data_IF_552720179818
#
_entry.id   IF_552720179818
#
_cell.length_a   1.000
_cell.length_b   1.000
_cell.length_c   1.000
_cell.angle_alpha   90.00
_cell.angle_beta   90.00
_cell.angle_gamma   90.00
#
_symmetry.space_group_name_H-M   'P 1'
#
loop_
_entity.id
_entity.type
_entity.pdbx_description
1 polymer ?
#
# COMPACT_ATOMS: atom_id res chain seq x y z
N UNK A 1 -26.71 -38.49 -14.51
CA UNK A 1 -24.79 -38.29 -14.09
C UNK A 1 -24.58 -36.98 -14.20
N UNK A 2 -24.33 -36.05 -13.04
CA UNK A 2 -23.84 -35.10 -13.53
C UNK A 2 -22.96 -34.37 -13.01
N UNK A 3 -21.61 -34.31 -13.09
CA UNK A 3 -20.62 -34.31 -12.84
C UNK A 3 -19.64 -33.13 -12.14
N UNK A 4 -19.42 -33.10 -10.68
CA UNK A 4 -19.21 -31.88 -9.89
C UNK A 4 -18.10 -31.81 -9.90
N UNK A 5 -17.10 -31.07 -10.48
CA UNK A 5 -15.97 -30.53 -10.45
C UNK A 5 -15.29 -30.21 -9.10
N UNK A 6 -14.18 -30.71 -8.91
CA UNK A 6 -13.82 -30.44 -7.60
C UNK A 6 -13.52 -28.95 -7.77
N UNK A 7 -14.17 -28.07 -6.32
CA UNK A 7 -13.75 -26.37 -6.77
C UNK A 7 -12.99 -26.02 -5.23
N UNK A 8 -11.75 -25.67 -6.20
CA UNK A 8 -10.08 -25.26 -5.55
C UNK A 8 -10.34 -24.57 -4.67
N UNK A 9 -9.40 -24.48 -4.06
CA UNK A 9 -9.46 -24.04 -2.56
C UNK A 9 -9.96 -22.08 -2.75
N UNK A 10 -9.37 -21.24 -4.07
CA UNK A 10 -9.81 -20.24 -4.53
C UNK A 10 -11.32 -20.61 -4.40
N UNK A 11 -12.16 -20.94 -5.12
CA UNK A 11 -14.43 -21.14 -4.63
C UNK A 11 -14.19 -20.47 -3.28
N UNK A 12 -13.44 -21.49 -2.13
CA UNK A 12 -14.08 -21.14 -0.69
C UNK A 12 -13.59 -19.90 -0.35
N UNK A 13 -12.87 -18.63 -1.06
CA UNK A 13 -12.96 -17.50 -0.63
C UNK A 13 -13.91 -16.30 -1.25
N UNK A 14 -14.98 -17.28 -2.08
CA UNK A 14 -15.75 -15.93 -2.71
C UNK A 14 -17.27 -17.00 -2.53
N UNK A 15 -17.84 -16.30 -0.99
CA UNK A 15 -19.13 -16.37 -1.21
C UNK A 15 -20.07 -15.12 -1.20
N UNK A 16 -21.24 -14.89 -2.60
CA UNK A 16 -21.67 -13.91 -2.52
C UNK A 16 -22.24 -14.08 -1.86
N UNK A 17 -22.64 -12.76 -0.69
CA UNK A 17 -23.55 -12.69 0.56
C UNK A 17 -25.53 -12.78 -0.60
N UNK A 18 -25.95 -13.52 0.16
CA UNK A 18 -27.05 -13.45 0.09
C UNK A 18 -27.83 -12.84 1.14
N UNK A 19 -27.89 -11.56 1.08
CA UNK A 19 -28.74 -10.24 1.62
C UNK A 19 -28.68 -9.39 1.31
N UNK A 20 -29.57 -8.65 0.46
CA UNK A 20 -29.80 -7.03 -0.17
C UNK A 20 -28.68 -6.07 0.47
N UNK A 21 -28.19 -5.57 -0.07
CA UNK A 21 -28.42 -4.24 0.34
C UNK A 21 -27.44 -3.94 1.05
N UNK A 22 -26.04 -4.15 1.19
CA UNK A 22 -24.72 -3.32 1.64
C UNK A 22 -23.16 -3.42 0.39
N UNK A 23 -23.50 -2.55 -0.23
CA UNK A 23 -21.31 -2.09 -0.82
C UNK A 23 -20.85 -1.64 0.35
N UNK A 24 -19.82 -2.50 0.41
CA UNK A 24 -18.14 -2.06 1.92
C UNK A 24 -17.81 -3.08 2.14
N UNK A 25 -16.58 -3.36 1.20
CA UNK A 25 -15.78 -4.49 1.44
C UNK A 25 -15.52 -4.21 2.96
N UNK A 26 -14.05 -5.59 3.45
CA UNK A 26 -13.42 -5.93 4.01
C UNK A 26 -13.45 -5.40 5.32
N UNK A 27 -12.77 -6.08 6.51
CA UNK A 27 -12.67 -5.67 7.88
C UNK A 27 -11.77 -4.76 8.87
N UNK A 28 -12.42 -3.56 7.48
CA UNK A 28 -11.70 -2.01 8.24
C UNK A 28 -12.45 -1.91 9.48
N UNK A 29 -11.41 -1.91 10.47
CA UNK A 29 -11.84 -1.05 12.11
C UNK A 29 -11.67 -2.91 12.86
N UNK A 30 -11.13 -3.98 12.44
CA UNK A 30 -10.90 -5.19 13.36
C UNK A 30 -9.52 -5.13 13.89
N UNK A 31 -9.02 -6.29 14.47
CA UNK A 31 -7.73 -6.36 15.43
C UNK A 31 -6.88 -6.83 14.62
N UNK A 32 -7.29 -7.50 13.75
CA UNK A 32 -6.60 -8.21 12.48
C UNK A 32 -6.16 -6.66 11.66
N UNK A 33 -6.86 -6.50 10.86
CA UNK A 33 -6.51 -5.16 10.15
C UNK A 33 -5.89 -4.31 10.86
N UNK A 34 -5.70 -3.55 12.23
CA UNK A 34 -4.79 -3.00 12.91
C UNK A 34 -3.45 -3.84 12.92
N UNK A 35 -3.24 -4.57 13.42
CA UNK A 35 -1.91 -5.87 13.04
C UNK A 35 -1.42 -5.63 11.80
N UNK A 36 -2.50 -6.05 10.45
CA UNK A 36 -1.58 -5.97 9.36
C UNK A 36 -1.45 -4.50 9.01
N UNK A 37 -1.97 -3.57 9.22
CA UNK A 37 -1.35 -2.16 8.85
C UNK A 37 -0.03 -1.66 10.12
N UNK A 38 -0.02 -1.79 10.78
CA UNK A 38 1.48 -1.88 12.05
C UNK A 38 2.42 -2.67 11.06
N UNK A 39 2.50 -3.89 10.79
CA UNK A 39 3.43 -4.29 10.00
C UNK A 39 4.14 -4.12 8.91
N UNK A 40 2.79 -3.51 7.99
CA UNK A 40 2.84 -2.71 6.80
C UNK A 40 3.79 -1.48 6.96
N UNK A 41 3.46 -0.68 8.33
CA UNK A 41 3.98 0.38 8.60
C UNK A 41 5.30 0.07 9.08
N UNK A 42 5.59 -1.11 9.90
CA UNK A 42 6.91 -1.08 10.64
C UNK A 42 8.03 -1.29 9.05
N UNK A 43 7.83 -1.77 8.21
CA UNK A 43 8.00 -2.40 7.31
C UNK A 43 8.99 -1.29 6.07
N UNK A 44 7.25 -0.47 6.07
CA UNK A 44 7.58 0.76 5.08
C UNK A 44 8.33 1.26 5.63
N UNK A 45 8.76 1.66 7.15
CA UNK A 45 9.73 2.87 7.92
C UNK A 45 11.32 2.25 7.57
N UNK A 46 11.48 0.87 7.80
CA UNK A 46 12.36 0.25 7.42
C UNK A 46 13.28 0.41 6.37
N UNK A 47 12.65 0.36 5.48
CA UNK A 47 12.89 0.01 4.08
C UNK A 47 13.63 1.81 3.67
N UNK A 48 12.39 2.92 3.72
CA UNK A 48 12.74 4.07 4.18
C UNK A 48 13.69 4.54 4.70
N UNK A 49 13.76 4.11 5.40
CA UNK A 49 14.87 5.06 6.84
C UNK A 49 16.56 4.37 6.15
N UNK A 50 16.66 3.01 5.46
CA UNK A 50 17.48 2.60 4.98
C UNK A 50 17.78 3.31 3.60
N UNK A 51 17.03 3.79 2.76
CA UNK A 51 17.04 4.56 1.64
C UNK A 51 17.44 5.56 1.77
N UNK A 52 16.95 6.34 3.02
CA UNK A 52 17.31 7.77 3.63
C UNK A 52 19.38 7.78 4.17
N UNK A 53 19.52 6.62 4.75
CA UNK A 53 20.73 6.70 5.21
C UNK A 53 21.88 6.40 3.92
N UNK A 54 21.24 5.61 2.95
CA UNK A 54 22.27 4.50 1.64
C UNK A 54 22.43 6.84 0.37
N UNK A 55 21.12 7.17 0.89
CA UNK A 55 21.14 8.48 -0.28
C UNK A 55 21.47 9.93 0.41
N UNK A 56 22.01 9.66 1.43
CA UNK A 56 22.60 10.89 2.18
C UNK A 56 21.80 11.72 2.95
N UNK A 57 20.31 10.89 2.84
CA UNK A 57 19.26 12.04 3.04
C UNK A 57 19.34 12.43 4.56
N UNK A 58 18.89 13.92 4.32
CA UNK A 58 19.51 14.60 6.64
C UNK A 58 17.84 13.98 7.37
N UNK A 59 17.70 13.27 7.82
CA UNK A 59 17.01 13.06 8.73
C UNK A 59 15.57 14.21 9.47
N UNK A 60 16.12 15.18 8.87
CA UNK A 60 15.07 16.57 9.17
C UNK A 60 14.10 16.23 8.11
N UNK A 61 14.59 16.08 6.74
CA UNK A 61 13.59 15.90 5.60
C UNK A 61 12.16 15.41 6.17
N UNK A 62 12.16 14.66 7.42
CA UNK A 62 10.42 13.86 7.34
C UNK A 62 9.54 14.92 8.23
N UNK A 63 10.47 16.37 8.74
CA UNK A 63 9.71 17.69 9.40
C UNK A 63 9.51 18.80 8.44
N UNK A 64 9.37 18.59 7.24
CA UNK A 64 9.68 19.61 6.29
C UNK A 64 7.38 19.45 6.01
N UNK A 65 6.64 20.10 5.82
CA UNK A 65 5.23 19.72 5.78
C UNK A 65 5.27 19.83 4.25
N UNK A 66 5.60 19.62 3.46
CA UNK A 66 5.86 18.98 1.65
C UNK A 66 6.35 17.50 2.14
N UNK A 67 6.51 16.89 3.18
CA UNK A 67 6.80 15.53 3.33
C UNK A 67 5.53 14.70 2.89
N UNK A 68 5.13 14.88 3.65
CA UNK A 68 3.45 14.14 3.99
C UNK A 68 2.83 13.99 2.49
N UNK A 69 2.83 15.02 2.09
CA UNK A 69 1.76 15.29 0.49
C UNK A 69 2.88 14.60 -0.31
N UNK A 70 4.08 14.25 -0.13
CA UNK A 70 4.84 13.83 -1.29
C UNK A 70 4.52 12.28 -1.20
N UNK A 71 4.43 11.63 0.39
CA UNK A 71 4.31 10.37 0.34
C UNK A 71 2.52 9.88 0.17
N UNK A 72 1.80 11.08 0.25
CA UNK A 72 0.63 10.49 0.01
C UNK A 72 0.63 10.84 -1.86
N UNK A 73 1.14 11.41 -2.27
CA UNK A 73 1.04 11.23 -4.23
C UNK A 73 1.32 9.51 -4.43
N UNK A 74 2.51 9.57 -4.01
CA UNK A 74 3.52 8.25 -4.06
C UNK A 74 2.37 7.13 -3.67
N UNK A 75 1.57 7.04 -2.22
CA UNK A 75 1.04 6.06 -1.88
C UNK A 75 -0.55 5.80 -2.55
N UNK A 76 -0.96 7.12 -3.48
CA UNK A 76 -1.87 7.07 -4.24
C UNK A 76 -1.95 7.06 -5.48
N UNK A 77 -0.62 6.49 -6.35
CA UNK A 77 -0.24 6.07 -7.32
C UNK A 77 0.19 4.33 -7.34
N UNK A 78 0.78 3.81 -6.41
CA UNK A 78 0.28 2.24 -5.62
C UNK A 78 1.81 1.54 -5.78
N UNK A 79 1.79 0.41 -5.78
CA UNK A 79 3.19 -0.34 -5.74
C UNK A 79 3.22 -0.59 -7.98
N UNK A 80 4.49 -0.80 -7.80
CA UNK A 80 5.26 -0.80 -9.44
C UNK A 80 5.19 0.51 -10.31
N UNK A 81 5.48 1.46 -9.54
CA UNK A 81 5.44 3.05 -10.17
C UNK A 81 6.95 2.67 -10.35
N UNK A 82 7.35 2.99 -12.15
CA UNK A 82 9.00 3.20 -12.04
C UNK A 82 8.94 4.49 -10.68
N UNK A 83 10.57 4.34 -10.45
CA UNK A 83 11.12 6.02 -9.99
C UNK A 83 11.07 6.64 -10.73
N UNK A 84 10.92 8.05 -10.21
CA UNK A 84 11.36 9.46 -11.19
C UNK A 84 12.53 9.30 -11.33
N UNK A 85 13.16 9.57 -13.05
CA UNK A 85 14.67 9.56 -13.39
C UNK A 85 14.96 10.68 -12.73
N UNK A 86 16.56 10.91 -12.59
CA UNK A 86 17.21 12.11 -12.25
C UNK A 86 16.91 13.37 -13.12
N UNK A 87 16.62 13.34 -14.50
CA UNK A 87 15.65 13.81 -15.36
C UNK A 87 14.31 14.70 -15.19
N UNK A 88 13.64 13.81 -14.99
CA UNK A 88 12.34 13.72 -14.28
C UNK A 88 12.29 15.28 -12.82
N UNK A 89 13.57 14.87 -11.69
CA UNK A 89 13.53 15.92 -10.95
C UNK A 89 14.19 16.90 -11.47
N UNK A 90 15.01 17.38 -11.68
CA UNK A 90 15.49 18.20 -12.23
C UNK A 90 14.88 19.51 -13.07
N UNK A 91 13.32 18.93 -13.95
CA UNK A 91 12.88 19.33 -14.47
C UNK A 91 11.90 20.18 -13.79
N UNK A 92 11.30 19.31 -12.92
CA UNK A 92 10.62 19.73 -11.95
C UNK A 92 10.91 20.95 -10.91
N UNK A 93 12.72 20.82 -10.58
CA UNK A 93 12.97 21.24 -9.74
C UNK A 93 13.37 22.70 -10.36
N UNK A 94 13.04 23.38 -11.48
CA UNK A 94 13.46 24.71 -11.96
C UNK A 94 12.52 25.45 -12.54
#
# INVERSE_FOLDING_TARGET
>A
MANKKPKGPLDAMFKPSTTSGKKGGLLVGSKEHAQVQKKLRLEYVQKFCRWMYDASVSFNAVKYDSFGPALEAVARHGPGIKPPTYHDFFSYSS
#
